data_IF_569714535888
#
_entry.id   IF_569714535888
#
_cell.length_a   1.000
_cell.length_b   1.000
_cell.length_c   1.000
_cell.angle_alpha   90.00
_cell.angle_beta   90.00
_cell.angle_gamma   90.00
#
_symmetry.space_group_name_H-M   'P 1'
#
loop_
_entity.id
_entity.type
_entity.pdbx_description
1 polymer ?
#
# COMPACT_ATOMS: atom_id res chain seq x y z
N UNK A 1 -31.81 -26.10 -11.44
CA UNK A 1 -30.54 -25.49 -11.45
C UNK A 1 -30.20 -25.05 -12.50
N UNK A 2 -30.59 -23.58 -12.48
CA UNK A 2 -30.37 -22.18 -13.67
C UNK A 2 -28.90 -21.77 -13.52
N UNK A 3 -28.08 -22.10 -14.34
CA UNK A 3 -27.06 -20.94 -14.58
C UNK A 3 -27.52 -19.25 -15.07
N UNK A 4 -27.37 -18.62 -13.93
CA UNK A 4 -27.09 -16.92 -14.24
C UNK A 4 -26.37 -17.01 -14.39
N UNK A 5 -25.20 -16.58 -15.74
CA UNK A 5 -24.33 -16.02 -16.22
C UNK A 5 -24.74 -14.71 -16.06
N UNK A 6 -24.24 -13.59 -14.95
CA UNK A 6 -23.91 -12.41 -15.41
C UNK A 6 -22.81 -11.98 -15.87
N UNK A 7 -23.29 -11.38 -16.92
CA UNK A 7 -22.38 -10.94 -17.96
C UNK A 7 -22.12 -9.69 -16.93
N UNK A 8 -20.32 -9.38 -17.18
CA UNK A 8 -20.15 -8.07 -17.19
C UNK A 8 -20.24 -7.40 -18.42
N UNK A 9 -20.59 -5.86 -17.81
CA UNK A 9 -21.06 -4.63 -18.82
C UNK A 9 -19.57 -4.39 -19.33
N UNK A 10 -19.24 -4.95 -20.52
CA UNK A 10 -18.05 -3.78 -20.99
C UNK A 10 -18.48 -2.63 -21.48
N UNK A 11 -17.70 -1.69 -20.64
CA UNK A 11 -17.58 -0.52 -20.63
C UNK A 11 -16.80 0.23 -22.21
N UNK A 12 -17.55 0.49 -23.30
CA UNK A 12 -17.11 0.82 -24.35
C UNK A 12 -17.01 2.50 -24.35
N UNK A 13 -15.54 2.93 -24.71
CA UNK A 13 -15.37 4.05 -24.86
C UNK A 13 -15.04 4.80 -25.64
N UNK A 14 -16.31 5.56 -25.76
CA UNK A 14 -16.61 6.19 -26.85
C UNK A 14 -15.35 7.76 -27.78
N UNK A 15 -14.20 7.27 -28.61
CA UNK A 15 -13.54 7.73 -29.18
C UNK A 15 -13.95 9.08 -29.91
N UNK A 16 -14.03 10.23 -29.23
CA UNK A 16 -14.23 11.46 -29.39
C UNK A 16 -13.18 12.40 -30.54
N UNK A 17 -13.68 11.90 -32.14
CA UNK A 17 -12.64 12.85 -32.50
C UNK A 17 -12.36 14.02 -32.61
N UNK A 18 -10.76 14.35 -33.05
CA UNK A 18 -10.30 15.82 -33.34
C UNK A 18 -10.55 16.46 -34.11
N UNK A 19 -10.72 17.29 -34.24
CA UNK A 19 -10.73 18.31 -35.54
C UNK A 19 -9.38 18.28 -35.75
N UNK A 20 -8.68 18.69 -36.90
CA UNK A 20 -7.65 19.17 -37.53
C UNK A 20 -7.73 20.24 -38.21
N UNK A 21 -7.60 21.33 -37.35
CA UNK A 21 -7.82 22.76 -37.65
C UNK A 21 -6.02 23.46 -38.50
N UNK A 22 -5.70 23.16 -39.74
CA UNK A 22 -4.95 23.49 -40.58
C UNK A 22 -4.41 25.44 -40.10
N UNK A 23 -3.60 25.72 -39.21
CA UNK A 23 -3.26 27.00 -39.22
C UNK A 23 -1.98 27.50 -39.80
N UNK A 24 -2.24 27.90 -41.12
CA UNK A 24 -1.11 28.58 -41.71
C UNK A 24 -0.25 29.52 -41.17
N UNK A 25 0.99 28.95 -40.36
CA UNK A 25 2.01 30.43 -40.09
C UNK A 25 2.48 31.17 -40.93
N UNK A 26 2.50 32.53 -40.47
CA UNK A 26 3.72 33.50 -41.11
C UNK A 26 4.95 33.13 -41.03
N UNK A 27 5.61 33.48 -41.79
CA UNK A 27 6.81 33.17 -41.19
C UNK A 27 7.87 35.26 -40.84
N UNK A 28 7.67 35.25 -39.78
CA UNK A 28 8.84 36.52 -39.47
C UNK A 28 10.06 35.93 -39.16
N UNK A 29 11.13 36.43 -40.04
CA UNK A 29 12.65 36.63 -40.30
C UNK A 29 13.05 37.47 -39.44
N UNK A 30 14.00 37.08 -38.33
CA UNK A 30 15.09 37.32 -38.00
C UNK A 30 14.66 38.79 -37.01
N UNK A 31 15.16 38.79 -35.61
CA UNK A 31 15.66 39.23 -34.92
C UNK A 31 16.65 38.47 -33.88
N UNK A 32 17.91 38.13 -33.61
CA UNK A 32 18.49 38.37 -32.84
C UNK A 32 17.96 37.79 -31.52
N UNK A 33 18.30 36.42 -31.37
CA UNK A 33 18.81 35.36 -30.27
C UNK A 33 19.46 36.07 -28.84
N UNK A 34 19.11 37.17 -28.60
CA UNK A 34 19.34 38.07 -27.16
C UNK A 34 18.79 37.30 -25.83
N UNK A 35 17.27 36.42 -26.22
CA UNK A 35 16.94 35.59 -24.90
C UNK A 35 17.23 33.91 -25.01
N UNK A 36 17.96 33.62 -25.91
CA UNK A 36 19.10 32.21 -25.90
C UNK A 36 19.37 32.06 -24.47
N UNK A 37 18.20 31.67 -23.62
CA UNK A 37 18.50 30.67 -22.09
C UNK A 37 19.31 29.83 -22.62
N UNK A 38 20.36 29.02 -21.58
CA UNK A 38 21.14 27.98 -21.54
C UNK A 38 20.63 27.13 -22.28
N UNK A 39 21.90 26.42 -23.49
CA UNK A 39 20.97 25.66 -24.52
C UNK A 39 20.72 24.43 -23.20
N UNK A 40 19.93 23.90 -22.42
CA UNK A 40 19.88 22.78 -21.56
C UNK A 40 20.12 21.41 -22.89
N UNK A 41 20.93 21.20 -23.04
CA UNK A 41 21.43 19.91 -23.86
C UNK A 41 20.66 18.79 -23.34
N UNK A 42 19.68 18.22 -24.21
CA UNK A 42 18.38 17.09 -23.21
C UNK A 42 19.20 15.83 -23.09
N UNK A 43 19.07 15.23 -22.10
CA UNK A 43 20.03 14.33 -21.61
C UNK A 43 19.74 12.95 -22.45
N UNK A 44 20.56 12.70 -23.63
CA UNK A 44 20.41 11.67 -24.12
C UNK A 44 19.93 10.17 -23.74
N UNK A 45 20.51 10.02 -22.71
CA UNK A 45 19.60 8.62 -22.23
C UNK A 45 19.55 9.17 -20.61
N UNK A 46 18.39 9.32 -20.49
CA UNK A 46 17.39 9.66 -19.27
C UNK A 46 17.30 8.37 -18.57
N UNK A 47 18.27 8.14 -17.75
CA UNK A 47 17.94 6.44 -16.59
C UNK A 47 16.12 6.58 -16.28
N UNK A 48 15.63 5.58 -16.43
CA UNK A 48 14.66 5.51 -15.93
C UNK A 48 14.62 5.44 -14.21
N UNK A 49 14.08 6.46 -13.27
CA UNK A 49 13.99 6.04 -12.09
C UNK A 49 12.31 6.45 -11.70
N UNK A 50 12.05 5.90 -10.80
CA UNK A 50 10.97 5.60 -9.85
C UNK A 50 11.04 6.59 -8.59
N UNK A 51 12.22 7.23 -7.99
CA UNK A 51 12.44 8.16 -7.29
C UNK A 51 12.13 9.41 -7.72
N UNK A 52 11.19 10.21 -7.21
CA UNK A 52 10.51 11.52 -7.07
C UNK A 52 11.17 12.28 -6.32
N UNK A 53 11.10 13.49 -6.23
CA UNK A 53 12.07 14.31 -5.11
C UNK A 53 10.74 15.37 -5.25
N UNK A 54 10.76 16.00 -4.18
CA UNK A 54 9.87 17.16 -4.02
C UNK A 54 10.73 18.55 -4.38
N UNK A 55 9.92 20.14 -4.01
CA UNK A 55 10.83 20.71 -3.87
C UNK A 55 11.75 21.08 -2.42
N UNK A 56 11.83 20.41 -1.76
CA UNK A 56 12.42 20.68 -0.44
C UNK A 56 13.36 19.34 -0.59
N UNK A 57 13.70 18.68 -1.90
CA UNK A 57 14.53 17.71 -1.98
C UNK A 57 14.49 16.24 -1.26
N UNK A 58 13.02 16.00 -0.44
CA UNK A 58 12.72 15.02 -0.46
C UNK A 58 12.37 13.65 -1.26
N UNK A 59 12.33 12.41 -0.68
CA UNK A 59 12.07 11.51 -1.66
C UNK A 59 10.46 11.42 -1.27
N UNK A 60 9.51 11.76 -2.64
CA UNK A 60 8.15 11.57 -2.78
C UNK A 60 7.77 10.10 -2.39
N UNK A 61 7.02 9.23 -1.30
CA UNK A 61 6.44 8.05 -1.30
C UNK A 61 5.69 7.65 -2.18
N UNK A 62 6.09 6.85 -3.12
CA UNK A 62 4.87 5.85 -3.80
C UNK A 62 3.70 5.54 -2.79
N UNK A 63 2.27 5.92 -3.96
CA UNK A 63 0.92 5.55 -3.03
C UNK A 63 0.60 3.98 -3.15
N UNK A 64 1.87 3.60 -4.33
CA UNK A 64 1.80 2.01 -5.03
C UNK A 64 2.86 1.50 -4.59
N UNK A 65 3.36 0.36 -4.57
CA UNK A 65 4.82 -0.64 -4.39
C UNK A 65 5.31 0.10 -5.76
N UNK A 66 6.91 0.28 -4.77
CA UNK A 66 7.90 0.31 -6.15
C UNK A 66 7.97 -0.31 -7.03
N UNK A 67 7.79 -2.08 -6.94
CA UNK A 67 7.68 -2.71 -8.07
C UNK A 67 6.68 -2.63 -9.32
N UNK A 68 5.46 -2.36 -8.70
CA UNK A 68 4.49 -2.25 -9.67
C UNK A 68 4.58 -0.64 -9.88
N UNK A 69 4.77 0.26 -9.85
CA UNK A 69 5.61 1.78 -10.24
C UNK A 69 6.32 1.05 -11.54
N UNK A 70 7.63 0.02 -11.15
CA UNK A 70 8.86 0.02 -11.82
C UNK A 70 8.48 -0.56 -13.40
N UNK A 71 7.11 -1.89 -12.56
CA UNK A 71 6.81 -3.08 -13.83
C UNK A 71 6.64 -2.08 -15.13
N UNK A 72 5.35 -1.13 -14.38
CA UNK A 72 4.32 -0.16 -15.16
C UNK A 72 5.50 1.34 -16.41
N UNK A 73 6.91 1.94 -15.53
CA UNK A 73 7.74 2.20 -16.49
C UNK A 73 8.31 1.95 -17.24
N UNK A 74 8.70 0.12 -17.66
CA UNK A 74 9.20 -0.56 -18.37
C UNK A 74 8.07 -0.68 -19.99
N UNK A 75 9.13 -0.13 -21.08
CA UNK A 75 8.89 -0.72 -22.18
C UNK A 75 8.43 -2.58 -22.58
N UNK A 76 7.21 -2.88 -21.91
CA UNK A 76 7.04 -3.72 -21.54
C UNK A 76 5.80 -4.46 -23.34
N UNK A 77 6.36 -5.45 -24.43
CA UNK A 77 5.15 -5.93 -25.30
C UNK A 77 3.83 -6.28 -24.15
N UNK A 78 2.84 -6.28 -25.41
CA UNK A 78 1.24 -6.76 -24.61
C UNK A 78 1.34 -8.21 -24.02
N UNK A 79 1.91 -8.96 -24.55
CA UNK A 79 1.58 -10.30 -23.76
C UNK A 79 2.51 -10.16 -22.86
N UNK A 80 3.80 -9.83 -22.57
CA UNK A 80 4.34 -9.99 -21.52
C UNK A 80 3.43 -8.72 -19.96
N UNK A 81 3.03 -8.03 -20.48
CA UNK A 81 2.33 -6.95 -20.01
C UNK A 81 1.05 -7.67 -19.02
N UNK A 82 0.30 -8.04 -19.95
CA UNK A 82 -0.80 -8.81 -19.40
C UNK A 82 -0.60 -10.15 -18.16
N UNK A 83 1.02 -10.88 -18.65
CA UNK A 83 1.65 -11.95 -17.80
C UNK A 83 1.91 -11.03 -16.38
N UNK A 84 2.55 -9.86 -16.05
CA UNK A 84 2.78 -8.84 -15.12
C UNK A 84 1.32 -8.51 -14.62
N UNK A 85 0.35 -8.13 -15.00
CA UNK A 85 -0.98 -7.18 -14.68
C UNK A 85 -1.40 -8.56 -14.47
N UNK A 86 -1.42 -9.53 -14.58
CA UNK A 86 -2.47 -10.78 -14.13
C UNK A 86 -1.38 -11.70 -12.20
N UNK A 87 0.08 -11.09 -12.59
CA UNK A 87 0.63 -12.10 -11.06
C UNK A 87 0.09 -10.56 -10.42
N UNK A 88 0.18 -9.35 -10.50
CA UNK A 88 -0.28 -8.29 -9.86
C UNK A 88 -1.02 -8.60 -9.27
N UNK A 89 -2.81 -9.03 -9.87
CA UNK A 89 -4.06 -8.96 -9.99
C UNK A 89 -4.37 -10.24 -8.61
N UNK A 90 -3.16 -11.51 -8.98
CA UNK A 90 -3.33 -12.64 -8.22
C UNK A 90 -2.65 -12.43 -6.72
N UNK A 91 -1.78 -11.47 -6.66
CA UNK A 91 -1.27 -10.70 -5.14
C UNK A 91 -2.28 -10.17 -4.98
N UNK A 92 -3.21 -9.27 -5.76
CA UNK A 92 -4.02 -8.74 -4.45
C UNK A 92 -5.03 -9.31 -3.72
N UNK A 93 -5.83 -10.52 -5.07
CA UNK A 93 -6.48 -11.53 -4.01
C UNK A 93 -5.91 -12.16 -2.65
N UNK A 94 -4.49 -12.54 -2.82
CA UNK A 94 -3.92 -13.12 -1.74
C UNK A 94 -4.01 -12.65 -0.67
N UNK A 95 -3.33 -11.26 -0.82
CA UNK A 95 -3.21 -10.01 0.72
C UNK A 95 -4.50 -10.05 0.88
N UNK A 96 -5.35 -9.99 -0.31
CA UNK A 96 -6.67 -9.70 0.41
C UNK A 96 -8.15 -10.74 1.73
N UNK A 97 -7.57 -12.04 0.64
CA UNK A 97 -7.60 -13.40 1.22
C UNK A 97 -6.71 -13.26 2.74
N UNK A 98 -5.53 -13.09 2.94
CA UNK A 98 -4.86 -13.19 3.95
C UNK A 98 -4.59 -12.33 5.12
N UNK A 99 -5.37 -11.00 4.95
CA UNK A 99 -5.65 -9.90 5.58
C UNK A 99 -7.34 -10.41 6.37
N UNK A 100 -7.85 -10.99 5.65
CA UNK A 100 -9.54 -11.58 6.03
C UNK A 100 -9.03 -12.43 7.53
N UNK A 101 -8.51 -13.83 6.69
CA UNK A 101 -8.18 -14.75 7.70
C UNK A 101 -7.73 -14.30 8.99
N UNK A 102 -6.52 -13.14 8.88
CA UNK A 102 -5.98 -12.73 10.14
C UNK A 102 -5.72 -11.23 10.74
N UNK A 103 -7.51 -11.29 10.54
CA UNK A 103 -7.83 -9.89 10.65
C UNK A 103 -7.25 -9.14 12.07
N UNK A 104 -7.75 -10.01 13.41
CA UNK A 104 -7.18 -9.54 14.90
C UNK A 104 -5.85 -9.22 14.66
N UNK A 105 -5.33 -10.09 13.90
CA UNK A 105 -3.72 -9.74 14.31
C UNK A 105 -3.58 -8.55 13.76
N UNK A 106 -3.86 -8.51 11.92
CA UNK A 106 -3.52 -7.21 11.57
C UNK A 106 -3.97 -5.81 12.21
N UNK A 107 -5.12 -5.94 12.88
CA UNK A 107 -5.60 -4.84 14.07
C UNK A 107 -4.66 -4.39 14.43
N UNK A 108 -4.24 -5.60 15.54
CA UNK A 108 -2.95 -5.29 16.46
C UNK A 108 -1.79 -5.03 15.87
N UNK A 109 -1.39 -5.52 15.12
CA UNK A 109 0.03 -5.20 14.12
C UNK A 109 -0.40 -3.78 13.38
N UNK A 110 -1.02 -3.18 13.14
CA UNK A 110 -1.34 -1.91 12.92
C UNK A 110 -1.26 -0.87 13.69
N UNK A 111 -1.90 -0.94 15.07
CA UNK A 111 -1.75 -0.51 16.42
C UNK A 111 -0.45 -0.03 16.89
N UNK A 112 0.81 -1.28 16.85
CA UNK A 112 1.50 -1.10 17.32
C UNK A 112 2.65 -0.32 16.09
N UNK A 113 2.54 -0.15 14.95
CA UNK A 113 3.09 0.20 13.81
C UNK A 113 2.61 1.79 13.56
N UNK A 114 1.25 2.10 13.81
CA UNK A 114 1.05 3.74 14.10
C UNK A 114 1.92 4.47 14.85
N UNK A 115 2.45 3.51 15.89
CA UNK A 115 3.04 4.62 17.31
C UNK A 115 4.67 5.02 16.58
N UNK A 116 4.90 5.10 15.73
CA UNK A 116 6.56 5.58 14.85
C UNK A 116 7.58 4.89 15.29
N UNK A 117 8.76 5.26 15.18
CA UNK A 117 10.04 4.27 15.44
C UNK A 117 9.77 3.73 17.16
N UNK A 118 10.36 2.72 17.49
CA UNK A 118 10.19 2.48 18.42
C UNK A 118 11.65 3.37 19.37
N UNK A 119 10.54 4.18 20.65
CA UNK A 119 12.35 4.89 22.17
C UNK A 119 12.84 4.07 22.72
N UNK A 120 12.10 3.16 23.25
CA UNK A 120 12.27 2.03 23.90
C UNK A 120 13.34 0.59 23.57
N UNK A 121 13.97 -0.03 24.48
CA UNK A 121 14.49 -1.50 24.06
C UNK A 121 13.31 -2.66 24.36
N UNK A 122 12.35 -2.23 24.83
CA UNK A 122 11.04 -3.31 24.88
C UNK A 122 9.91 -2.98 24.19
N UNK A 123 9.93 -1.66 23.49
CA UNK A 123 9.44 -1.61 22.37
C UNK A 123 10.15 -1.46 20.79
N UNK A 124 11.11 -2.26 20.72
CA UNK A 124 11.99 -2.45 19.82
C UNK A 124 11.77 -3.98 19.52
N UNK A 125 12.23 -4.64 20.97
CA UNK A 125 11.59 -5.84 21.09
C UNK A 125 10.39 -6.64 20.57
N UNK A 126 8.97 -5.96 20.96
CA UNK A 126 7.57 -6.16 20.50
C UNK A 126 7.96 -5.92 19.05
N UNK A 127 7.83 -4.91 18.61
CA UNK A 127 7.69 -4.79 17.06
C UNK A 127 8.30 -5.41 16.09
N UNK A 128 10.11 -6.14 16.71
CA UNK A 128 10.50 -7.31 15.83
C UNK A 128 9.50 -8.46 16.39
N UNK A 129 9.08 -8.99 17.55
CA UNK A 129 8.37 -10.04 17.51
C UNK A 129 6.84 -9.75 16.76
N UNK A 130 6.07 -8.96 16.46
CA UNK A 130 5.10 -8.51 15.69
C UNK A 130 5.91 -8.34 13.87
N UNK A 131 7.02 -7.81 13.57
CA UNK A 131 7.46 -8.61 12.50
C UNK A 131 7.44 -9.65 12.33
N UNK A 132 8.30 -10.70 13.04
CA UNK A 132 7.88 -12.08 13.18
C UNK A 132 6.51 -12.54 12.71
N UNK A 133 5.83 -12.53 13.80
CA UNK A 133 4.34 -13.34 13.77
C UNK A 133 3.78 -12.36 12.12
N UNK A 134 3.84 -11.45 11.50
CA UNK A 134 3.36 -10.94 10.15
C UNK A 134 3.92 -11.70 9.36
N UNK A 135 5.44 -12.15 9.41
CA UNK A 135 5.87 -13.00 8.31
C UNK A 135 5.60 -14.23 8.39
N UNK A 136 5.15 -15.01 9.23
CA UNK A 136 5.13 -16.41 9.65
C UNK A 136 3.44 -15.89 9.10
N UNK A 137 2.46 -15.53 9.58
CA UNK A 137 0.69 -15.95 8.63
C UNK A 137 0.66 -15.79 7.24
N UNK A 138 2.01 -14.47 6.80
CA UNK A 138 1.51 -13.75 5.15
C UNK A 138 3.13 -14.16 4.77
N UNK A 139 3.55 -15.39 5.01
CA UNK A 139 4.58 -16.31 4.30
C UNK A 139 4.65 -16.09 2.54
N UNK A 140 3.49 -16.67 2.34
CA UNK A 140 3.38 -16.76 0.47
C UNK A 140 3.31 -14.85 -0.18
N UNK A 141 3.12 -14.10 1.04
CA UNK A 141 3.56 -12.51 0.18
C UNK A 141 4.71 -12.15 0.31
N UNK A 142 5.96 -12.86 1.11
CA UNK A 142 7.22 -12.76 1.09
C UNK A 142 8.23 -13.42 0.18
N UNK A 143 7.40 -14.72 0.18
CA UNK A 143 8.35 -15.87 -0.41
C UNK A 143 7.85 -16.78 -1.80
N UNK A 144 8.48 -16.32 -2.99
CA UNK A 144 9.51 -15.32 -2.96
C UNK A 144 8.91 -13.72 -2.65
N UNK A 145 10.20 -13.50 -3.02
CA UNK A 145 10.28 -11.85 -2.69
C UNK A 145 8.95 -11.51 -4.04
N UNK A 146 8.50 -10.05 -4.10
CA UNK A 146 7.71 -9.97 -4.89
C UNK A 146 7.99 -8.92 -6.35
N UNK A 147 9.38 -8.30 -6.25
CA UNK A 147 10.21 -8.09 -6.87
C UNK A 147 10.59 -8.99 -7.73
N UNK A 148 11.18 -10.36 -7.14
CA UNK A 148 11.88 -11.47 -8.35
C UNK A 148 10.81 -12.20 -8.74
N UNK A 149 9.95 -12.40 -8.12
CA UNK A 149 8.48 -13.03 -8.86
C UNK A 149 7.87 -11.97 -10.80
N UNK A 150 8.11 -10.64 -10.32
CA UNK A 150 8.08 -10.11 -11.60
C UNK A 150 9.04 -9.68 -12.37
N UNK A 151 10.59 -10.28 -11.80
CA UNK A 151 11.31 -10.11 -12.73
C UNK A 151 11.96 -11.43 -13.40
N UNK A 152 10.79 -12.39 -12.81
CA UNK A 152 11.01 -13.44 -13.77
C UNK A 152 10.24 -13.38 -14.89
N UNK A 153 9.12 -12.88 -15.20
CA UNK A 153 8.00 -12.49 -16.12
C UNK A 153 8.26 -11.73 -17.17
N UNK A 154 9.71 -10.78 -16.78
CA UNK A 154 10.31 -9.92 -17.53
C UNK A 154 11.13 -10.03 -18.36
N UNK A 155 11.56 -9.87 -19.68
CA UNK A 155 13.17 -10.05 -20.43
C UNK A 155 14.14 -9.74 -19.38
N UNK A 156 15.41 -10.65 -19.89
CA UNK A 156 16.60 -10.38 -18.82
C UNK A 156 17.36 -9.35 -18.66
N UNK A 157 17.34 -8.27 -19.66
CA UNK A 157 17.73 -7.02 -19.94
C UNK A 157 16.59 -5.63 -19.18
N UNK A 158 15.41 -6.15 -19.57
CA UNK A 158 14.24 -5.27 -19.01
C UNK A 158 14.27 -6.00 -17.02
N UNK A 159 14.74 -7.07 -16.93
CA UNK A 159 14.79 -7.36 -15.68
C UNK A 159 15.94 -6.94 -14.37
N UNK A 160 17.29 -6.78 -15.22
CA UNK A 160 17.91 -5.54 -14.83
C UNK A 160 17.74 -4.27 -14.21
N UNK A 161 16.89 -3.54 -15.19
CA UNK A 161 16.60 -2.16 -15.21
C UNK A 161 15.69 -2.05 -13.92
N UNK A 162 14.33 -3.18 -13.94
CA UNK A 162 13.44 -3.23 -12.92
C UNK A 162 14.07 -3.54 -11.94
N UNK A 163 14.53 -4.23 -11.45
CA UNK A 163 16.00 -4.11 -10.28
C UNK A 163 16.37 -3.20 -9.89
N UNK A 164 16.82 -2.20 -10.89
CA UNK A 164 17.72 -1.68 -10.49
C UNK A 164 16.84 -0.27 -10.17
N UNK A 165 15.91 0.00 -10.70
CA UNK A 165 14.85 1.04 -10.17
C UNK A 165 14.16 0.84 -9.21
N UNK A 166 13.90 -0.34 -8.49
CA UNK A 166 13.51 -1.14 -7.06
C UNK A 166 14.70 -0.61 -6.22
N UNK A 167 15.91 -0.97 -6.53
CA UNK A 167 16.59 -0.97 -5.22
C UNK A 167 16.87 0.46 -5.09
N UNK A 168 17.16 1.20 -5.90
CA UNK A 168 17.31 2.58 -6.18
C UNK A 168 16.34 3.57 -5.04
N UNK A 169 15.29 3.11 -5.35
CA UNK A 169 13.79 3.57 -4.35
C UNK A 169 13.86 3.11 -2.82
N UNK A 170 14.44 1.83 -2.73
CA UNK A 170 14.84 1.32 -1.22
C UNK A 170 15.46 1.91 -0.54
N UNK A 171 16.64 2.46 -1.67
CA UNK A 171 17.58 3.10 -1.00
C UNK A 171 17.58 4.11 -0.61
N UNK A 172 16.89 4.76 -1.34
CA UNK A 172 16.49 6.45 -1.35
C UNK A 172 15.71 6.44 -0.37
N UNK A 173 14.34 5.71 0.18
CA UNK A 173 13.92 5.54 1.15
C UNK A 173 14.50 5.57 2.60
N UNK A 174 15.36 4.04 2.68
CA UNK A 174 15.95 4.09 3.87
C UNK A 174 17.06 5.50 3.81
N UNK A 175 17.74 5.90 3.32
CA UNK A 175 18.25 6.92 3.12
C UNK A 175 17.61 8.49 3.85
N UNK A 176 16.75 8.28 3.28
CA UNK A 176 15.42 9.68 3.62
C UNK A 176 15.29 8.88 5.67
N UNK A 177 14.92 8.47 6.06
CA UNK A 177 14.01 7.86 7.10
C UNK A 177 15.60 7.73 8.04
N UNK A 178 16.81 7.34 8.03
CA UNK A 178 17.77 7.53 8.47
C UNK A 178 18.17 8.93 8.71
N UNK A 179 17.84 10.06 7.97
CA UNK A 179 18.69 11.36 7.90
C UNK A 179 17.77 11.67 9.05
N UNK A 180 15.98 11.36 8.95
CA UNK A 180 14.97 12.06 9.32
C UNK A 180 15.28 11.32 11.15
N UNK A 181 15.83 10.30 11.53
CA UNK A 181 16.05 9.71 12.75
C UNK A 181 17.21 10.43 13.60
N UNK A 182 18.24 11.18 12.61
CA UNK A 182 19.41 11.72 12.72
C UNK A 182 19.08 13.25 13.51
N UNK A 183 18.04 13.24 13.15
CA UNK A 183 17.01 14.98 12.98
C UNK A 183 16.97 14.95 14.00
N UNK A 184 15.83 13.82 14.85
CA UNK A 184 15.19 13.89 16.01
C UNK A 184 15.95 13.65 17.31
N UNK A 185 16.93 12.92 17.12
CA UNK A 185 18.22 12.91 18.26
C UNK A 185 18.64 13.85 18.65
N UNK A 186 19.98 14.59 17.68
CA UNK A 186 20.22 15.80 17.63
C UNK A 186 19.53 16.92 18.70
N UNK A 187 17.89 17.09 18.36
CA UNK A 187 17.08 17.95 19.19
C UNK A 187 17.29 17.36 20.80
N UNK A 188 17.19 16.68 20.94
CA UNK A 188 16.68 16.10 22.45
C UNK A 188 18.16 16.06 23.23
N UNK A 189 19.60 15.33 22.58
CA UNK A 189 20.40 15.95 23.36
C UNK A 189 20.56 16.38 23.78
N UNK A 190 20.12 18.42 23.49
CA UNK A 190 20.65 19.42 24.29
C UNK A 190 19.81 19.97 25.52
N UNK A 191 19.20 18.64 25.86
CA UNK A 191 17.96 19.75 26.99
C UNK A 191 18.70 19.22 28.32
N UNK A 192 19.80 18.09 28.62
CA UNK A 192 20.21 17.70 29.56
C UNK A 192 21.77 17.66 29.51
N UNK A 193 22.71 18.15 29.41
CA UNK A 193 23.98 18.33 29.59
C UNK A 193 23.80 19.59 30.97
N UNK A 194 23.63 19.26 32.37
CA UNK A 194 24.67 19.66 33.30
C UNK A 194 25.68 19.63 33.77
N UNK A 195 26.19 20.44 33.73
CA UNK A 195 27.58 21.01 33.76
C UNK A 195 28.55 20.13 34.80
N UNK A 196 27.85 18.68 35.44
CA UNK A 196 29.17 17.96 36.05
C UNK A 196 29.55 16.61 35.75
N UNK A 197 30.86 17.09 34.95
CA UNK A 197 32.16 16.01 35.65
C UNK A 197 33.59 16.44 34.23
N UNK A 198 34.16 17.41 34.25
CA UNK A 198 35.44 17.72 34.08
C UNK A 198 36.57 16.07 34.04
N UNK A 199 36.67 14.69 33.64
CA UNK A 199 37.13 13.80 34.09
C UNK A 199 38.03 13.16 33.26
N UNK A 200 39.52 13.88 33.59
CA UNK A 200 41.10 13.61 32.50
C UNK A 200 40.66 11.98 32.60
N UNK A 201 40.88 11.20 30.82
CA UNK A 201 40.86 10.26 30.73
C UNK A 201 40.69 9.66 28.90
N UNK A 202 41.93 10.50 28.01
CA UNK A 202 42.42 10.35 26.94
C UNK A 202 43.02 9.40 26.48
N UNK A 203 42.60 8.16 26.04
CA UNK A 203 43.23 6.83 25.65
C UNK A 203 42.71 5.38 25.43
N UNK A 204 41.99 5.88 23.92
CA UNK A 204 41.33 4.48 23.45
C UNK A 204 40.69 4.76 22.16
N UNK A 205 41.10 4.89 20.85
CA UNK A 205 40.20 5.32 19.91
C UNK A 205 40.74 4.39 18.44
N UNK A 206 41.68 3.56 18.59
CA UNK A 206 42.44 2.80 17.19
C UNK A 206 41.46 1.71 17.01
N UNK A 207 40.69 0.69 17.94
CA UNK A 207 39.86 -0.19 17.50
C UNK A 207 38.79 -0.88 16.96
N UNK A 208 38.00 0.38 16.42
CA UNK A 208 36.66 0.28 16.09
C UNK A 208 36.45 0.16 14.91
N UNK A 209 37.32 0.55 13.53
CA UNK A 209 36.97 0.04 12.08
C UNK A 209 36.86 -1.24 11.83
N UNK A 210 37.11 -2.30 11.94
CA UNK A 210 36.90 -4.26 11.38
C UNK A 210 35.38 -4.29 12.07
N UNK A 211 34.84 -3.73 13.06
CA UNK A 211 33.04 -4.11 13.30
C UNK A 211 32.05 -3.17 12.57
N UNK A 212 32.68 -2.23 11.43
CA UNK A 212 31.81 -1.24 10.82
C UNK A 212 31.21 -2.10 9.38
N UNK A 213 32.21 -2.69 8.85
CA UNK A 213 31.22 -3.44 7.66
C UNK A 213 30.31 -4.42 7.86
N UNK A 214 30.71 -5.77 8.83
CA UNK A 214 30.12 -6.12 9.30
C UNK A 214 28.23 -5.99 9.95
N UNK A 215 28.47 -4.84 10.60
CA UNK A 215 27.49 -4.24 11.33
C UNK A 215 26.63 -3.46 10.63
N UNK A 216 27.46 -2.57 9.41
CA UNK A 216 26.10 -2.53 7.99
C UNK A 216 25.87 -3.35 7.04
N UNK A 217 26.59 -4.37 7.09
CA UNK A 217 25.70 -5.20 6.53
C UNK A 217 24.19 -6.18 7.29
N UNK A 218 24.50 -5.92 8.46
CA UNK A 218 23.56 -6.20 9.44
C UNK A 218 22.51 -5.68 9.60
N UNK A 219 22.81 -4.14 9.29
CA UNK A 219 21.78 -3.35 9.78
C UNK A 219 20.95 -3.16 8.12
N UNK A 220 21.76 -3.04 7.24
CA UNK A 220 21.04 -2.69 5.97
C UNK A 220 19.94 -4.15 5.30
N UNK A 221 20.20 -5.27 6.20
CA UNK A 221 19.48 -6.60 5.96
C UNK A 221 18.24 -6.39 6.74
N UNK A 222 18.09 -5.71 7.82
CA UNK A 222 17.26 -5.58 8.85
C UNK A 222 15.92 -4.39 8.38
N UNK A 223 16.61 -2.98 7.79
CA UNK A 223 16.05 -1.96 7.12
C UNK A 223 15.42 -2.75 5.93
N UNK A 224 16.02 -3.60 4.99
CA UNK A 224 15.01 -4.27 4.16
C UNK A 224 14.33 -5.14 4.02
N UNK A 225 14.50 -5.88 5.50
CA UNK A 225 13.19 -6.55 5.70
C UNK A 225 12.00 -5.25 6.86
N UNK A 226 12.71 -4.99 7.16
CA UNK A 226 11.56 -3.78 7.59
C UNK A 226 10.46 -3.12 6.19
N UNK A 227 11.44 -2.66 5.54
CA UNK A 227 10.60 -2.01 4.44
C UNK A 227 9.87 -3.04 4.09
N UNK A 228 10.20 -4.54 3.75
CA UNK A 228 9.13 -5.30 2.66
C UNK A 228 7.93 -5.47 3.46
N UNK A 229 8.39 -5.46 5.03
CA UNK A 229 7.46 -5.46 5.91
C UNK A 229 6.25 -4.32 5.99
N UNK A 230 6.31 -3.05 6.24
CA UNK A 230 5.81 -2.02 5.69
C UNK A 230 5.08 -2.33 4.14
N UNK A 231 5.76 -2.25 3.57
CA UNK A 231 5.19 -2.68 2.17
C UNK A 231 3.77 -3.72 2.18
N UNK A 232 3.84 -5.05 2.85
CA UNK A 232 2.82 -5.44 2.92
C UNK A 232 2.07 -5.15 3.51
N UNK A 233 2.30 -4.40 4.98
CA UNK A 233 1.22 -4.23 5.99
C UNK A 233 0.53 -2.85 5.26
N UNK A 234 1.15 -2.04 4.36
CA UNK A 234 0.50 -1.12 3.39
C UNK A 234 -0.66 -1.83 2.50
N UNK A 235 -0.18 -2.82 1.67
CA UNK A 235 -1.30 -3.34 1.32
C UNK A 235 -2.79 -4.00 2.03
N UNK A 236 -1.71 -4.57 2.99
CA UNK A 236 -3.22 -5.34 3.87
C UNK A 236 -4.00 -4.50 4.41
N UNK A 237 -3.29 -2.55 4.80
CA UNK A 237 -4.17 -1.69 4.83
C UNK A 237 -5.48 -1.17 3.75
N UNK A 238 -5.08 -1.39 2.70
CA UNK A 238 -5.76 -1.23 1.63
C UNK A 238 -6.55 -2.03 1.59
N UNK A 239 -6.42 -3.12 1.45
CA UNK A 239 -7.20 -4.09 0.92
C UNK A 239 -8.24 -4.74 2.14
N UNK A 240 -7.55 -3.94 3.46
CA UNK A 240 -9.00 -4.41 4.47
C UNK A 240 -9.91 -2.66 4.33
N UNK A 241 -8.87 -1.82 4.15
CA UNK A 241 -10.00 -0.60 4.08
C UNK A 241 -11.24 -0.77 2.17
N UNK A 242 -10.39 -1.14 1.47
CA UNK A 242 -11.70 -1.47 0.49
C UNK A 242 -13.00 -2.26 0.80
N UNK A 243 -12.59 -3.60 1.59
CA UNK A 243 -13.32 -4.34 1.95
C UNK A 243 -14.20 -3.57 2.99
N UNK A 244 -14.16 -2.75 3.89
CA UNK A 244 -14.99 -2.03 4.72
C UNK A 244 -15.82 -1.43 4.00
N UNK A 245 -15.23 -0.34 2.79
CA UNK A 245 -16.51 0.30 1.72
C UNK A 245 -16.77 -0.07 1.39
N UNK A 246 -16.17 -1.82 0.58
CA UNK A 246 -17.70 -2.48 -0.02
C UNK A 246 -18.46 -2.70 0.82
N UNK A 247 -18.01 -3.48 2.27
CA UNK A 247 -19.46 -3.48 3.54
C UNK A 247 -20.10 -1.98 3.66
N UNK A 248 -19.47 -1.06 3.46
CA UNK A 248 -20.46 0.54 4.00
C UNK A 248 -21.75 0.46 2.49
N UNK A 249 -21.27 0.20 1.51
CA UNK A 249 -21.49 0.17 0.21
C UNK A 249 -22.62 -0.66 0.25
N UNK A 250 -22.50 -2.22 0.42
CA UNK A 250 -24.06 -2.90 0.74
C UNK A 250 -24.63 -2.91 1.93
N UNK A 251 -24.13 -2.33 2.80
CA UNK A 251 -25.47 -1.71 3.99
C UNK A 251 -25.86 -0.39 3.41
N UNK A 252 -25.57 0.48 2.61
CA UNK A 252 -26.52 1.31 2.14
C UNK A 252 -27.53 1.30 1.08
N UNK A 253 -27.01 0.41 0.40
CA UNK A 253 -27.88 -0.35 -0.98
C UNK A 253 -29.18 -1.08 -0.08
N UNK A 254 -28.81 -1.72 0.96
CA UNK A 254 -29.90 -2.56 2.07
C UNK A 254 -30.95 -1.15 2.35
N UNK A 255 -30.46 -0.41 2.88
CA UNK A 255 -30.99 0.69 3.07
C UNK A 255 -31.85 1.42 2.89
N UNK A 256 -31.53 1.53 1.41
CA UNK A 256 -32.34 1.76 0.14
C UNK A 256 -33.42 1.04 -0.48
N UNK A 257 -32.68 -0.27 -0.57
CA UNK A 257 -33.64 -1.33 -0.60
C UNK A 257 -35.09 -1.66 0.03
N UNK A 258 -34.93 -1.43 1.70
CA UNK A 258 -36.31 -1.43 2.46
C UNK A 258 -36.27 0.25 2.52
N UNK A 259 -36.29 1.13 2.38
CA UNK A 259 -36.31 2.33 2.60
C UNK A 259 -36.40 2.18 4.37
N UNK A 260 -35.04 2.15 4.38
CA UNK A 260 -35.12 2.46 5.63
C UNK A 260 -34.98 3.53 6.77
N UNK A 261 -35.94 3.45 7.93
CA UNK A 261 -35.92 5.08 8.80
C UNK A 261 -34.17 5.09 9.36
N UNK A 262 -33.79 6.41 9.24
CA UNK A 262 -32.56 6.63 10.53
C UNK A 262 -32.75 5.58 11.66
N UNK A 263 -33.87 5.63 12.41
CA UNK A 263 -33.99 4.56 13.82
C UNK A 263 -33.59 3.41 13.34
N UNK A 264 -33.95 2.93 12.05
CA UNK A 264 -34.11 1.42 11.89
C UNK A 264 -32.77 1.27 11.50
N UNK A 265 -31.73 1.92 10.62
CA UNK A 265 -30.78 1.93 10.16
C UNK A 265 -29.83 1.85 11.22
N UNK A 266 -29.90 2.46 12.42
CA UNK A 266 -29.03 2.51 13.51
C UNK A 266 -29.59 1.07 14.61
N UNK A 267 -30.52 0.38 14.57
CA UNK A 267 -31.17 -0.57 15.47
C UNK A 267 -30.52 -1.68 14.32
N UNK A 268 -30.19 -1.55 12.70
CA UNK A 268 -29.73 -2.94 11.92
C UNK A 268 -27.60 -2.49 12.09
N UNK A 269 -27.16 -1.36 12.24
CA UNK A 269 -25.95 -1.17 12.27
C UNK A 269 -25.94 -1.91 13.41
N UNK A 270 -26.56 -1.44 14.60
CA UNK A 270 -25.96 -2.33 16.07
C UNK A 270 -26.23 -4.12 16.14
N UNK A 271 -27.50 -4.54 15.44
CA UNK A 271 -27.31 -5.91 15.18
C UNK A 271 -26.24 -6.72 14.38
N UNK A 272 -25.83 -6.01 13.07
CA UNK A 272 -24.67 -6.21 12.46
C UNK A 272 -23.41 -6.21 13.35
N UNK A 273 -23.06 -4.81 13.95
CA UNK A 273 -21.88 -5.05 14.98
C UNK A 273 -22.17 -5.98 15.84
N UNK A 274 -22.78 -5.79 16.79
CA UNK A 274 -22.90 -7.16 18.10
C UNK A 274 -22.48 -8.95 17.30
N UNK A 275 -22.54 -8.81 16.74
CA UNK A 275 -22.37 -10.28 15.79
C UNK A 275 -21.39 -10.36 15.23
N UNK A 276 -20.55 -9.05 14.22
CA UNK A 276 -19.45 -9.14 13.95
C UNK A 276 -18.50 -9.27 14.59
N UNK A 277 -18.76 -8.78 16.18
CA UNK A 277 -17.97 -8.65 17.19
C UNK A 277 -17.41 -10.47 17.81
N UNK A 278 -18.77 -11.44 17.00
CA UNK A 278 -18.43 -12.58 17.60
C UNK A 278 -18.46 -13.80 16.72
N UNK A 279 -18.47 -13.40 15.32
CA UNK A 279 -18.81 -14.55 14.14
C UNK A 279 -17.76 -14.03 13.44
N UNK A 280 -16.42 -13.78 14.09
CA UNK A 280 -15.52 -13.19 13.23
C UNK A 280 -15.75 -12.43 11.44
N UNK A 281 -15.06 -12.37 10.50
CA UNK A 281 -15.11 -11.90 9.26
C UNK A 281 -15.72 -12.83 8.61
N UNK A 282 -15.81 -13.93 8.56
CA UNK A 282 -16.73 -15.23 7.92
C UNK A 282 -17.81 -15.64 8.95
N UNK A 283 -18.81 -15.15 8.72
CA UNK A 283 -19.91 -15.47 9.59
C UNK A 283 -20.74 -17.39 8.75
N UNK A 284 -20.54 -18.42 9.72
CA UNK A 284 -21.29 -18.94 9.14
C UNK A 284 -22.91 -19.11 9.16
N UNK A 285 -23.35 -20.28 8.25
CA UNK A 285 -24.93 -19.69 7.86
C UNK A 285 -25.93 -20.20 8.97
N UNK A 286 -25.44 -20.34 10.37
CA UNK A 286 -26.32 -20.04 11.17
C UNK A 286 -26.40 -18.59 12.13
N UNK A 287 -24.88 -18.13 11.90
CA UNK A 287 -25.20 -16.55 12.10
C UNK A 287 -25.54 -15.58 11.14
N UNK A 288 -25.18 -16.01 9.78
CA UNK A 288 -26.08 -15.22 8.84
C UNK A 288 -27.29 -14.94 9.01
N UNK A 289 -28.39 -16.25 9.22
CA UNK A 289 -30.14 -16.53 8.99
C UNK A 289 -30.36 -15.91 10.48
N UNK A 290 -29.22 -15.76 11.54
CA UNK A 290 -29.70 -15.28 12.60
C UNK A 290 -29.39 -13.56 12.76
N UNK A 291 -28.85 -13.13 12.36
CA UNK A 291 -28.78 -12.02 12.04
C UNK A 291 -29.71 -11.52 10.97
N UNK A 292 -30.13 -12.15 10.18
CA UNK A 292 -31.00 -11.93 9.05
C UNK A 292 -32.25 -12.05 9.74
N UNK A 293 -32.84 -12.88 10.96
CA UNK A 293 -33.89 -13.26 11.24
C UNK A 293 -33.93 -11.46 12.10
N UNK A 294 -32.98 -11.21 13.19
CA UNK A 294 -33.22 -9.88 14.01
C UNK A 294 -33.31 -9.01 12.88
N UNK A 295 -32.60 -8.55 12.20
CA UNK A 295 -32.97 -7.59 11.09
C UNK A 295 -34.69 -7.70 10.68
N UNK A 296 -35.26 -8.80 10.12
CA UNK A 296 -36.51 -8.92 10.02
C UNK A 296 -37.74 -8.52 11.29
N UNK A 297 -37.22 -8.56 12.30
CA UNK A 297 -37.66 -8.02 13.18
C UNK A 297 -38.31 -6.79 13.18
N UNK A 298 -37.13 -5.71 12.89
CA UNK A 298 -36.78 -4.28 13.17
C UNK A 298 -37.62 -3.85 11.99
N UNK A 299 -38.15 -4.79 11.22
CA UNK A 299 -38.71 -4.39 9.63
C UNK A 299 -40.02 -4.12 9.67
N UNK A 300 -40.67 -3.57 8.94
CA UNK A 300 -42.26 -3.43 8.95
C UNK A 300 -42.62 -4.65 8.08
N UNK A 301 -44.39 -5.03 8.05
CA UNK A 301 -44.79 -6.51 6.98
C UNK A 301 -43.91 -5.93 5.55
N UNK A 302 -44.07 -4.84 5.00
CA UNK A 302 -44.19 -4.26 3.87
C UNK A 302 -42.14 -4.51 3.29
N UNK A 303 -41.82 -3.53 3.93
CA UNK A 303 -40.13 -3.62 4.25
C UNK A 303 -39.52 -5.35 4.06
N UNK A 304 -40.05 -6.18 5.02
CA UNK A 304 -39.75 -7.14 5.42
C UNK A 304 -40.26 -8.74 3.94
N UNK A 305 -41.25 -8.14 3.20
CA UNK A 305 -42.02 -8.34 2.18
C UNK A 305 -40.84 -7.85 1.06
N UNK A 306 -40.08 -6.79 0.73
CA UNK A 306 -39.27 -5.72 -0.60
C UNK A 306 -37.94 -6.95 0.12
N UNK A 307 -37.08 -6.98 1.04
CA UNK A 307 -36.25 -7.59 1.22
C UNK A 307 -36.10 -8.96 0.96
N UNK A 308 -37.57 -10.13 1.26
CA UNK A 308 -37.45 -11.42 1.08
C UNK A 308 -37.65 -11.54 -0.53
N UNK A 309 -38.48 -10.66 -0.97
CA UNK A 309 -37.83 -10.80 -2.41
C UNK A 309 -36.84 -10.67 -2.98
N UNK A 310 -36.00 -10.02 -2.87
CA UNK A 310 -34.58 -9.42 -3.44
C UNK A 310 -34.03 -10.71 -3.08
N UNK A 311 -33.64 -11.31 -1.76
CA UNK A 311 -33.20 -12.36 -1.20
C UNK A 311 -33.55 -13.56 -1.93
N UNK A 312 -35.00 -13.75 -2.29
CA UNK A 312 -35.20 -14.65 -3.06
C UNK A 312 -34.84 -14.88 -4.67
N UNK A 313 -33.94 -13.60 -5.06
CA UNK A 313 -34.11 -13.46 -6.70
C UNK A 313 -34.95 -13.09 -7.41
N UNK A 314 -36.19 -12.61 -6.69
CA UNK A 314 -37.51 -12.01 -7.76
C UNK A 314 -37.72 -10.78 -7.41
#
# INVERSE_FOLDING_TARGET
>A
MRTAARSYAMILVTVVGCATCAATAVSSDDDADSLAGPKVVAPTDKKLSIVRRDFQGHVEQLEERPEIAAARLLTLDDATRAKVDEAIAKRAVLVSQITLDNYETFLKLQSEFAGGPPTTAEQRQQRMASVRTLREFAKPLFEPAFAEALAALVPTEQAKHFRAMVSEYKDAIVSMEAARGKATRAGEDKGDQTDEAMGDGMSEVATTRRGSARAERIRARIDNEVFEVRQVGREMGQAFNAFAEQRQRQGEELYTLIDATPEQRAKIDKIVRERGETAALKPSEEHRREIFQRVLKELTPEQRRKLLDEYRGK
#
